data_IF_186190364849
#
_entry.id   IF_186190364849
#
_cell.length_a   1.000
_cell.length_b   1.000
_cell.length_c   1.000
_cell.angle_alpha   90.00
_cell.angle_beta   90.00
_cell.angle_gamma   90.00
#
_symmetry.space_group_name_H-M   'P 1'
#
loop_
_entity.id
_entity.type
_entity.pdbx_description
1 polymer ?
#
# COMPACT_ATOMS: atom_id res chain seq x y z
N UNK A 1 4.94 26.68 -4.98
CA UNK A 1 5.19 25.04 -4.86
C UNK A 1 5.36 24.23 -4.04
N UNK A 2 4.80 23.57 -3.28
CA UNK A 2 5.52 22.75 -2.18
C UNK A 2 6.24 21.95 -2.29
N UNK A 3 7.21 22.32 -1.41
CA UNK A 3 8.75 21.96 -2.18
C UNK A 3 9.18 20.75 -1.68
N UNK A 4 8.38 19.51 -1.13
CA UNK A 4 8.92 18.09 -0.41
C UNK A 4 8.14 17.32 -0.70
N UNK A 5 7.40 16.62 -1.26
CA UNK A 5 7.07 15.47 -2.04
C UNK A 5 7.19 14.73 -2.32
N UNK A 6 7.67 13.24 -1.70
CA UNK A 6 8.09 12.18 -2.57
C UNK A 6 6.81 11.38 -2.82
N UNK A 7 7.04 11.31 -4.29
CA UNK A 7 5.90 9.97 -5.05
C UNK A 7 6.27 8.69 -4.45
N UNK A 8 5.15 8.13 -4.37
CA UNK A 8 5.40 6.30 -3.91
C UNK A 8 4.60 6.14 -5.19
N UNK A 9 4.50 6.01 -6.19
CA UNK A 9 3.68 5.41 -7.09
C UNK A 9 5.39 4.46 -8.01
N UNK A 10 4.82 3.58 -8.60
CA UNK A 10 5.80 2.47 -9.01
C UNK A 10 5.25 0.92 -8.37
N UNK A 11 6.02 0.15 -8.83
CA UNK A 11 6.55 -1.08 -8.08
C UNK A 11 6.07 -1.32 -6.93
N UNK A 12 4.92 -1.91 -6.64
CA UNK A 12 4.55 -2.47 -4.65
C UNK A 12 4.60 -4.08 -5.09
N UNK A 13 5.29 -4.49 -3.98
CA UNK A 13 5.19 -5.93 -3.32
C UNK A 13 3.45 -5.91 -2.54
N UNK A 14 2.51 -7.08 -3.47
CA UNK A 14 1.34 -7.45 -3.27
C UNK A 14 1.00 -8.93 -3.18
N UNK A 15 -0.44 -8.73 -2.70
CA UNK A 15 -0.61 -10.43 -2.33
C UNK A 15 -1.99 -10.24 -2.06
N UNK A 16 -2.73 -11.33 -2.57
CA UNK A 16 -4.49 -11.75 -2.03
C UNK A 16 -4.45 -12.40 -0.71
N UNK A 17 -5.40 -11.71 -0.04
CA UNK A 17 -5.80 -12.71 1.28
C UNK A 17 -7.43 -12.87 1.10
N UNK A 18 -7.75 -14.06 0.54
CA UNK A 18 -9.09 -14.34 0.08
C UNK A 18 -9.19 -15.05 1.21
N UNK A 19 -8.88 -15.33 2.45
CA UNK A 19 -9.03 -15.80 3.55
C UNK A 19 -8.86 -15.00 5.01
N UNK A 20 -9.12 -13.76 4.67
CA UNK A 20 -8.81 -12.93 5.78
C UNK A 20 -8.13 -12.52 6.90
N UNK A 21 -6.80 -13.02 6.54
CA UNK A 21 -5.45 -14.04 7.24
C UNK A 21 -4.84 -12.96 8.01
N UNK A 22 -4.23 -12.28 6.83
CA UNK A 22 -2.77 -10.66 7.12
C UNK A 22 -2.87 -10.01 8.08
N UNK A 23 -4.15 -9.74 8.79
CA UNK A 23 -3.95 -8.72 10.13
C UNK A 23 -3.72 -10.03 11.36
N UNK A 24 -4.45 -11.41 11.08
CA UNK A 24 -4.57 -12.30 12.13
C UNK A 24 -2.77 -12.82 12.30
N UNK A 25 -2.21 -13.02 11.36
CA UNK A 25 -1.18 -13.89 11.00
C UNK A 25 0.16 -12.07 10.73
N UNK A 26 0.12 -10.86 10.90
CA UNK A 26 0.68 -9.71 10.81
C UNK A 26 1.41 -9.90 9.89
N UNK A 27 0.52 -10.18 8.65
CA UNK A 27 1.36 -9.77 7.46
C UNK A 27 2.33 -7.85 7.15
N UNK A 28 1.34 -7.31 7.79
CA UNK A 28 2.01 -6.29 7.93
C UNK A 28 3.65 -5.77 8.25
N UNK A 29 3.69 -7.02 9.14
CA UNK A 29 5.37 -6.74 9.34
C UNK A 29 6.55 -8.46 8.74
N UNK A 30 7.39 -7.62 8.48
CA UNK A 30 8.48 -8.78 8.47
C UNK A 30 8.17 -9.83 7.43
N UNK A 31 7.32 -10.15 6.65
CA UNK A 31 6.92 -10.39 5.38
C UNK A 31 6.95 -9.52 3.88
N UNK A 32 7.38 -10.81 2.98
CA UNK A 32 7.34 -10.17 1.46
C UNK A 32 6.41 -11.00 1.09
N UNK A 33 6.13 -10.36 -0.05
CA UNK A 33 4.59 -10.97 -1.16
C UNK A 33 4.98 -11.11 -2.39
N UNK A 34 4.76 -12.35 -2.63
CA UNK A 34 5.18 -12.67 -3.99
C UNK A 34 4.99 -12.23 -5.40
N UNK A 35 4.22 -11.48 -5.05
CA UNK A 35 3.56 -10.39 -6.64
C UNK A 35 3.60 -9.12 -6.48
N UNK A 36 4.03 -8.63 -8.00
CA UNK A 36 4.25 -7.51 -7.82
C UNK A 36 3.07 -6.75 -8.72
N UNK A 37 2.76 -5.02 -8.49
CA UNK A 37 1.90 -4.58 -8.88
C UNK A 37 2.59 -3.14 -9.03
N UNK A 38 1.92 -2.82 -10.20
CA UNK A 38 2.31 -1.08 -10.54
C UNK A 38 1.42 -0.08 -10.28
N UNK A 39 1.31 0.52 -8.90
CA UNK A 39 0.55 1.63 -8.71
C UNK A 39 0.64 2.82 -9.15
N UNK A 40 -0.60 3.60 -9.68
CA UNK A 40 -1.80 3.77 -9.72
C UNK A 40 -2.68 2.83 -10.46
N UNK A 41 -2.42 1.78 -11.13
CA UNK A 41 -3.22 0.68 -11.98
C UNK A 41 -4.29 -0.24 -10.79
N UNK A 42 -5.47 -0.28 -11.02
CA UNK A 42 -6.11 -1.29 -10.16
C UNK A 42 -5.33 -2.83 -10.51
N UNK A 43 -5.92 -3.61 -9.67
CA UNK A 43 -4.90 -5.02 -9.63
C UNK A 43 -5.66 -5.56 -11.35
N UNK A 44 -7.14 -5.91 -11.44
CA UNK A 44 -7.68 -6.20 -12.71
C UNK A 44 -6.89 -5.49 -14.18
N UNK A 45 -6.54 -4.29 -14.05
CA UNK A 45 -5.79 -3.98 -15.27
C UNK A 45 -4.24 -4.67 -16.03
N UNK A 46 -4.64 -4.58 -16.88
CA UNK A 46 -3.16 -5.08 -17.39
C UNK A 46 -2.08 -4.20 -17.05
N UNK A 47 -2.00 -2.65 -16.94
CA UNK A 47 -1.12 -2.11 -16.60
C UNK A 47 -0.71 -2.03 -15.17
N UNK A 48 -1.71 -3.00 -14.71
CA UNK A 48 -0.60 -3.44 -13.42
C UNK A 48 0.50 -4.22 -13.27
N UNK A 49 0.08 -5.36 -14.20
CA UNK A 49 1.08 -6.24 -13.92
C UNK A 49 -0.01 -7.47 -13.39
N UNK A 50 -0.86 -7.09 -13.22
CA UNK A 50 -2.04 -8.32 -12.18
C UNK A 50 -2.22 -8.78 -13.55
N UNK A 51 -3.77 -8.27 -14.20
CA UNK A 51 -4.62 -8.62 -15.07
C UNK A 51 -4.99 -9.69 -14.24
N UNK A 52 -5.61 -9.78 -12.98
CA UNK A 52 -6.91 -10.20 -13.00
C UNK A 52 -8.13 -10.30 -12.60
N UNK A 53 -9.20 -10.50 -13.01
CA UNK A 53 -10.51 -10.14 -13.12
C UNK A 53 -11.46 -10.20 -11.96
N UNK A 54 -11.12 -11.98 -11.06
CA UNK A 54 -11.65 -12.70 -10.19
C UNK A 54 -11.99 -11.42 -9.10
N UNK A 55 -12.89 -11.29 -8.44
CA UNK A 55 -13.49 -10.92 -7.18
C UNK A 55 -12.85 -11.02 -5.92
N UNK A 56 -11.33 -10.01 -4.97
CA UNK A 56 -11.11 -10.35 -4.30
C UNK A 56 -10.72 -9.27 -3.05
N UNK A 57 -11.94 -9.29 -1.98
CA UNK A 57 -12.23 -8.52 -1.26
C UNK A 57 -11.28 -7.89 -0.05
N UNK A 58 -10.48 -8.51 -0.25
CA UNK A 58 -8.99 -7.83 0.42
C UNK A 58 -7.46 -8.35 -0.05
N UNK A 59 -7.30 -7.35 -0.24
CA UNK A 59 -5.36 -7.08 -0.84
C UNK A 59 -4.74 -6.11 0.01
N UNK A 60 -3.27 -6.98 -0.40
CA UNK A 60 -2.34 -6.56 0.74
C UNK A 60 -1.26 -6.31 -0.21
N UNK A 61 -1.17 -4.30 0.06
CA UNK A 61 0.02 -3.78 -0.74
C UNK A 61 1.44 -3.51 0.15
N UNK A 62 2.25 -3.41 -0.19
CA UNK A 62 4.07 -3.32 0.62
C UNK A 62 4.81 -2.47 -0.02
N UNK A 63 5.80 -1.51 0.44
CA UNK A 63 6.29 -1.00 -0.32
C UNK A 63 7.58 -0.06 0.89
N UNK A 64 8.77 -0.60 0.32
CA UNK A 64 9.88 -0.19 1.17
C UNK A 64 10.30 1.12 0.50
N UNK A 65 10.95 1.90 1.35
CA UNK A 65 11.15 3.73 1.05
C UNK A 65 11.97 4.28 2.02
N UNK A 66 12.76 5.10 1.52
CA UNK A 66 13.71 5.75 2.38
C UNK A 66 13.10 6.93 2.92
N UNK A 67 13.05 7.80 3.90
CA UNK A 67 12.70 9.32 4.85
C UNK A 67 13.61 9.79 4.31
N UNK A 68 13.98 10.81 3.54
CA UNK A 68 15.24 11.79 3.28
C UNK A 68 15.44 12.69 4.68
N UNK A 69 16.46 12.77 5.39
CA UNK A 69 17.00 13.38 6.36
C UNK A 69 16.62 15.15 6.32
N UNK A 70 16.13 15.46 5.27
CA UNK A 70 15.29 16.71 5.55
C UNK A 70 14.08 16.45 6.29
N UNK A 71 12.97 15.47 6.37
CA UNK A 71 11.79 15.38 6.87
C UNK A 71 11.93 14.55 8.19
N UNK A 72 13.18 14.35 8.64
CA UNK A 72 12.92 13.32 10.16
C UNK A 72 12.85 14.55 11.32
N UNK A 73 12.96 15.54 11.26
CA UNK A 73 12.54 16.63 12.31
C UNK A 73 11.47 17.58 11.73
N UNK A 74 9.98 17.11 11.13
CA UNK A 74 9.49 17.58 10.76
C UNK A 74 7.94 16.10 10.73
N UNK A 75 6.91 16.69 10.58
CA UNK A 75 5.44 16.19 10.41
C UNK A 75 5.61 15.93 9.33
N UNK A 76 5.32 13.96 8.52
CA UNK A 76 5.31 13.63 7.93
C UNK A 76 3.70 13.23 7.47
N UNK A 77 3.53 13.61 6.42
CA UNK A 77 2.09 13.34 5.73
C UNK A 77 2.35 12.10 4.86
N UNK A 78 1.75 11.10 5.20
CA UNK A 78 1.11 9.69 3.97
C UNK A 78 -0.01 10.45 3.61
N UNK A 79 -0.24 10.09 2.37
CA UNK A 79 -1.19 10.55 1.35
C UNK A 79 -1.64 9.66 0.44
N UNK A 80 -2.58 8.99 0.50
CA UNK A 80 -3.11 7.87 -0.30
C UNK A 80 -4.26 9.31 -1.30
N UNK A 81 -3.74 9.02 -2.74
CA UNK A 81 -4.62 9.83 -3.63
C UNK A 81 -5.95 9.52 -4.27
N UNK A 82 -6.34 8.12 -4.10
CA UNK A 82 -7.03 7.90 -3.51
C UNK A 82 -6.94 5.53 -3.68
N UNK A 83 -8.34 5.08 -2.77
CA UNK A 83 -8.43 4.05 -2.03
C UNK A 83 -9.54 3.93 -2.06
N UNK A 84 -9.99 2.15 -3.09
CA UNK A 84 -11.53 1.61 -3.15
C UNK A 84 -11.43 0.21 -2.43
N UNK A 85 -12.26 -0.03 -1.03
CA UNK A 85 -12.72 0.97 -1.05
C UNK A 85 -12.53 1.50 0.70
N UNK A 86 -12.09 0.27 1.40
CA UNK A 86 -11.28 0.74 2.67
C UNK A 86 -9.60 0.52 2.59
N UNK A 87 -8.73 1.47 3.19
CA UNK A 87 -7.49 0.90 3.55
C UNK A 87 -7.11 1.10 5.06
N UNK A 88 -6.54 0.04 5.74
CA UNK A 88 -5.75 -0.40 7.00
C UNK A 88 -4.04 0.03 6.70
N UNK A 89 -3.78 0.94 7.38
CA UNK A 89 -2.20 1.28 7.20
C UNK A 89 -1.79 1.12 8.43
N UNK A 90 -0.07 0.11 7.74
CA UNK A 90 0.64 0.04 8.87
C UNK A 90 2.13 0.77 8.00
N UNK A 91 3.05 0.92 9.32
CA UNK A 91 4.64 1.36 8.95
C UNK A 91 5.72 0.75 9.97
N UNK A 92 6.26 -0.09 9.04
CA UNK A 92 6.97 -0.85 10.34
C UNK A 92 6.70 -1.51 11.66
N UNK A 93 5.02 -2.38 10.77
CA UNK A 93 4.48 -2.93 11.81
C UNK A 93 3.18 -2.23 12.93
N UNK A 94 3.38 -0.77 12.76
CA UNK A 94 2.76 -0.21 13.42
C UNK A 94 1.35 0.06 12.77
N UNK A 95 0.29 0.41 13.49
CA UNK A 95 -0.52 0.84 12.92
C UNK A 95 -0.83 2.76 12.70
N UNK A 96 -0.99 3.02 11.50
CA UNK A 96 -0.97 4.27 11.63
C UNK A 96 -2.67 5.09 11.63
N UNK A 97 -3.41 4.39 10.92
CA UNK A 97 -4.47 4.74 10.80
C UNK A 97 -5.53 4.22 9.59
N UNK A 98 -7.08 4.20 9.55
CA UNK A 98 -7.73 3.85 8.55
C UNK A 98 -8.29 4.96 7.60
N UNK A 99 -8.49 4.60 6.19
CA UNK A 99 -9.21 5.28 5.42
C UNK A 99 -10.17 4.78 4.86
N UNK A 100 -11.33 5.27 4.81
CA UNK A 100 -13.03 5.02 3.97
C UNK A 100 -12.94 5.86 3.02
N UNK A 101 -12.58 5.58 1.84
CA UNK A 101 -13.24 6.04 0.61
C UNK A 101 -14.96 6.29 0.29
N UNK A 102 -15.46 7.67 0.64
CA UNK A 102 -16.89 8.47 0.67
C UNK A 102 -16.92 8.80 -1.01
#
# INVERSE_FOLDING_TARGET
MRKSWINLNGVWEFEFDDYDLGESEKWFFGRDFSEKIVVPYPYQSRLSGINDPTPHDIVWYRRKFSVPEEYLSKRALLKFGAVDYEAKVWVNGKYIGSLLSV
#
